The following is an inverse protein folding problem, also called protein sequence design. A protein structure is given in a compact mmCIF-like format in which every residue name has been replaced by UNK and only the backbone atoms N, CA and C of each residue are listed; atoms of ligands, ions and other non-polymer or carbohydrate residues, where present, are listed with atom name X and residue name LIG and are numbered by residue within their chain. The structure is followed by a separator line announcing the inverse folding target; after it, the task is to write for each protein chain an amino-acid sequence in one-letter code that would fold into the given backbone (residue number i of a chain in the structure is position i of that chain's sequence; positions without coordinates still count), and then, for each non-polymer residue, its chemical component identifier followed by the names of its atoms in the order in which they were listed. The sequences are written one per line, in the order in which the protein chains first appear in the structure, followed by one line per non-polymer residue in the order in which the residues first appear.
data_IF_519033912002
#
_entry.id   IF_519033912002
#
_cell.length_a   1.000
_cell.length_b   1.000
_cell.length_c   1.000
_cell.angle_alpha   90.00
_cell.angle_beta   90.00
_cell.angle_gamma   90.00
#
_symmetry.space_group_name_H-M   'P 1'
#
loop_
_entity.id
_entity.type
_entity.pdbx_description
1 polymer ?
#
# COMPACT_ATOMS: atom_id res chain seq x y z
N UNK A 1 40.60 59.40 -59.26
CA UNK A 1 39.80 60.34 -58.02
C UNK A 1 39.47 59.34 -56.90
N UNK A 2 39.46 59.22 -55.72
CA UNK A 2 38.19 58.87 -54.92
C UNK A 2 37.11 57.65 -54.49
N UNK A 3 37.37 56.90 -53.73
CA UNK A 3 37.22 57.12 -52.46
C UNK A 3 36.90 55.51 -51.62
N UNK A 4 36.95 55.15 -51.00
CA UNK A 4 36.91 54.16 -49.90
C UNK A 4 35.73 53.24 -49.62
N UNK A 5 35.59 51.67 -48.93
CA UNK A 5 35.18 51.21 -47.93
C UNK A 5 33.74 50.68 -48.36
N UNK A 6 33.65 48.99 -47.95
CA UNK A 6 33.78 48.27 -46.25
C UNK A 6 33.66 47.00 -46.52
N UNK A 7 34.04 46.24 -45.74
CA UNK A 7 34.05 45.18 -44.28
C UNK A 7 33.04 44.01 -45.03
N UNK A 8 33.67 42.77 -44.48
CA UNK A 8 33.41 41.96 -44.75
C UNK A 8 31.90 41.08 -43.79
N UNK A 9 31.29 39.81 -44.35
CA UNK A 9 30.35 39.01 -43.60
C UNK A 9 31.04 37.66 -43.74
N UNK A 10 30.69 36.90 -42.22
CA UNK A 10 30.96 35.58 -41.97
C UNK A 10 30.25 34.50 -42.79
N UNK A 11 31.19 33.34 -42.38
CA UNK A 11 30.31 32.07 -42.76
C UNK A 11 29.73 31.96 -41.32
N UNK A 12 28.71 31.92 -41.28
CA UNK A 12 27.69 31.03 -40.54
C UNK A 12 26.93 29.61 -40.24
N UNK A 13 27.65 29.04 -39.64
CA UNK A 13 27.47 27.87 -38.78
C UNK A 13 26.16 27.81 -38.26
N UNK A 14 25.17 27.63 -37.76
CA UNK A 14 23.97 27.71 -36.22
C UNK A 14 23.66 26.29 -36.47
N UNK A 15 24.46 25.48 -35.61
CA UNK A 15 24.38 24.48 -34.99
C UNK A 15 23.81 24.78 -33.77
N UNK A 16 21.88 25.08 -33.31
CA UNK A 16 22.00 25.27 -32.09
C UNK A 16 21.51 24.39 -31.21
N UNK A 17 22.24 24.41 -30.19
CA UNK A 17 22.11 23.57 -29.25
C UNK A 17 20.93 23.27 -28.47
N UNK A 18 19.99 21.92 -29.00
CA UNK A 18 19.08 21.81 -27.57
C UNK A 18 19.48 21.54 -26.61
N UNK A 19 19.44 22.64 -25.68
CA UNK A 19 19.30 22.50 -24.36
C UNK A 19 18.04 21.97 -23.65
N UNK A 20 17.72 20.55 -23.75
CA UNK A 20 16.54 20.46 -23.11
C UNK A 20 16.74 20.65 -21.57
N UNK A 21 16.14 21.77 -20.87
CA UNK A 21 15.99 21.81 -19.79
C UNK A 21 15.42 20.87 -19.37
N UNK A 22 15.77 20.30 -18.91
CA UNK A 22 15.14 19.00 -17.39
C UNK A 22 14.66 19.91 -16.48
N UNK A 23 13.43 20.54 -16.13
CA UNK A 23 12.33 20.76 -15.36
C UNK A 23 11.99 19.39 -14.56
N UNK A 24 12.97 19.66 -12.94
CA UNK A 24 11.89 18.34 -12.39
C UNK A 24 10.33 18.47 -12.85
N UNK A 25 10.00 17.39 -12.95
CA UNK A 25 8.53 17.21 -13.15
C UNK A 25 7.92 17.41 -11.69
N UNK A 26 6.35 18.43 -11.76
CA UNK A 26 5.55 19.12 -10.85
C UNK A 26 5.04 17.55 -9.85
N UNK A 27 5.37 17.44 -8.53
CA UNK A 27 5.13 17.02 -7.58
C UNK A 27 3.67 16.92 -7.34
N UNK A 28 3.50 15.82 -7.47
CA UNK A 28 1.35 15.61 -7.17
C UNK A 28 1.04 15.91 -5.88
N UNK A 29 0.22 16.72 -5.81
CA UNK A 29 -0.44 17.13 -4.36
C UNK A 29 -0.92 16.08 -3.70
N UNK A 30 -0.97 15.19 -4.37
CA UNK A 30 -1.66 13.80 -3.83
C UNK A 30 -1.18 12.93 -2.80
N UNK A 31 -1.99 11.99 -1.89
CA UNK A 31 -1.21 11.58 -0.49
C UNK A 31 -2.36 10.81 -0.10
N UNK A 32 -1.42 9.31 -0.12
CA UNK A 32 -2.46 7.84 0.06
C UNK A 32 -1.48 6.80 -0.09
N UNK A 33 -1.83 5.75 0.72
CA UNK A 33 -1.62 4.38 0.89
C UNK A 33 -2.61 3.06 1.08
N UNK A 34 -2.13 1.73 1.10
CA UNK A 34 -2.95 0.90 1.49
C UNK A 34 -2.87 0.42 2.75
N UNK A 35 -4.05 0.48 3.62
CA UNK A 35 -4.58 0.23 5.07
C UNK A 35 -4.64 -1.25 5.34
N UNK A 36 -5.46 -2.25 4.06
CA UNK A 36 -5.86 -2.99 4.31
C UNK A 36 -5.43 -4.19 3.02
N UNK A 37 -5.03 -4.91 3.24
CA UNK A 37 -3.87 -5.60 3.97
C UNK A 37 -2.83 -4.66 4.35
N UNK A 38 -2.50 -4.36 5.75
CA UNK A 38 -1.31 -3.28 5.82
C UNK A 38 -0.23 -3.51 5.17
N UNK A 39 0.09 -2.24 4.24
CA UNK A 39 1.36 -1.90 3.55
C UNK A 39 2.31 -1.56 4.87
N UNK A 40 3.64 -1.69 4.24
CA UNK A 40 4.81 -1.72 4.93
C UNK A 40 5.23 -0.15 5.55
N UNK A 41 4.58 1.02 4.80
CA UNK A 41 4.41 1.85 5.51
C UNK A 41 3.24 2.17 6.30
N UNK A 42 1.96 1.19 6.25
CA UNK A 42 0.75 1.52 7.44
C UNK A 42 1.80 0.92 8.32
N UNK A 43 2.28 -0.63 8.31
CA UNK A 43 2.94 -1.09 9.40
C UNK A 43 4.16 -0.22 10.70
N UNK A 44 4.50 0.66 9.43
CA UNK A 44 5.86 1.56 9.91
C UNK A 44 4.93 2.55 11.24
N UNK A 45 3.70 3.40 10.11
CA UNK A 45 3.13 4.29 10.59
C UNK A 45 2.14 3.67 12.44
N UNK A 46 1.74 2.13 12.12
CA UNK A 46 0.98 1.47 13.38
C UNK A 46 2.42 1.43 14.09
N UNK A 47 3.64 1.65 14.29
CA UNK A 47 4.28 0.52 14.97
C UNK A 47 4.65 -0.75 15.13
N UNK A 48 4.00 -1.51 14.34
CA UNK A 48 4.21 -2.67 14.09
C UNK A 48 5.71 -3.06 13.62
N UNK A 49 6.40 -2.37 12.56
CA UNK A 49 7.91 -2.91 12.21
C UNK A 49 8.45 -1.19 12.77
N UNK A 50 9.68 -1.17 13.59
CA UNK A 50 10.33 0.08 13.39
C UNK A 50 10.95 0.22 12.01
N UNK A 51 10.58 1.61 11.87
CA UNK A 51 10.78 2.52 10.57
C UNK A 51 11.53 3.85 11.03
N UNK A 52 12.28 4.37 10.06
CA UNK A 52 12.58 6.23 9.83
C UNK A 52 11.38 6.70 9.89
N UNK A 53 11.43 7.99 9.02
CA UNK A 53 10.93 9.31 8.92
C UNK A 53 9.35 8.48 8.36
N UNK A 54 9.43 7.45 7.40
CA UNK A 54 8.08 7.21 6.96
C UNK A 54 6.44 7.05 7.80
N UNK A 55 7.00 5.99 9.28
CA UNK A 55 5.82 6.11 10.39
C UNK A 55 4.90 7.62 10.08
N UNK A 56 5.46 8.76 9.93
CA UNK A 56 5.26 9.75 10.36
C UNK A 56 4.25 10.45 9.06
N UNK A 57 4.61 10.53 7.96
CA UNK A 57 4.20 10.40 6.47
C UNK A 57 3.79 9.75 6.08
N UNK A 58 3.02 8.16 6.18
CA UNK A 58 2.93 6.88 5.25
C UNK A 58 2.43 7.67 4.05
N UNK A 59 1.68 8.66 3.82
CA UNK A 59 0.58 9.01 2.89
C UNK A 59 1.73 9.58 1.62
N UNK A 60 3.32 9.63 1.65
CA UNK A 60 4.11 10.66 0.86
C UNK A 60 5.33 9.44 0.14
N UNK A 61 4.40 8.43 0.10
CA UNK A 61 5.86 7.65 -0.66
C UNK A 61 5.31 7.84 -2.71
N UNK A 62 6.18 9.12 -2.77
CA UNK A 62 5.53 9.57 -4.08
C UNK A 62 7.04 9.47 -5.01
N UNK A 63 6.93 8.61 -6.47
CA UNK A 63 8.00 8.46 -7.07
C UNK A 63 7.72 8.83 -8.78
N UNK A 64 8.25 9.04 -9.84
CA UNK A 64 8.36 8.79 -11.08
C UNK A 64 7.47 7.34 -11.27
N UNK A 65 6.69 7.60 -12.35
CA UNK A 65 6.30 6.46 -12.74
C UNK A 65 6.79 5.81 -13.30
N UNK A 66 6.42 4.22 -13.01
CA UNK A 66 6.88 2.90 -14.16
C UNK A 66 8.21 2.12 -13.02
N UNK A 67 8.17 2.48 -11.57
CA UNK A 67 9.19 2.27 -10.38
C UNK A 67 8.73 0.68 -10.35
N UNK A 68 9.78 -0.13 -9.71
CA UNK A 68 9.22 -1.56 -9.11
C UNK A 68 9.96 -1.94 -7.57
N UNK A 69 10.21 -0.63 -6.70
CA UNK A 69 10.73 -0.52 -6.01
C UNK A 69 9.53 0.03 -4.86
N UNK A 70 9.37 -0.41 -3.43
CA UNK A 70 8.88 -0.13 -3.12
C UNK A 70 8.52 1.60 -2.22
N UNK A 71 9.74 2.23 -2.04
CA UNK A 71 10.09 3.62 -1.98
C UNK A 71 9.75 4.57 -2.71
N UNK A 72 9.15 4.22 -3.86
CA UNK A 72 9.27 5.48 -5.03
C UNK A 72 10.20 5.66 -5.11
N UNK A 73 11.68 5.00 -5.30
CA UNK A 73 12.81 5.55 -5.54
C UNK A 73 13.34 7.07 -4.88
N UNK A 74 12.55 7.00 -3.34
CA UNK A 74 13.04 8.26 -2.19
C UNK A 74 14.02 7.53 -1.26
N UNK A 75 15.12 8.38 -1.47
CA UNK A 75 16.28 7.47 -0.30
C UNK A 75 15.46 7.73 1.19
N UNK A 76 14.50 8.63 1.54
CA UNK A 76 13.76 8.96 2.76
C UNK A 76 13.31 7.85 3.31
N UNK A 77 12.74 7.08 2.37
CA UNK A 77 11.96 5.82 2.21
C UNK A 77 12.49 4.69 2.33
N UNK A 78 13.88 4.40 2.33
CA UNK A 78 14.67 3.48 1.66
C UNK A 78 14.41 2.11 3.04
N UNK A 79 13.99 1.91 4.04
CA UNK A 79 13.14 1.09 5.12
C UNK A 79 12.33 0.32 4.03
N UNK A 80 11.48 1.09 3.28
CA UNK A 80 10.50 0.11 2.73
C UNK A 80 10.89 -0.83 1.69
N UNK A 81 12.06 -0.55 1.28
CA UNK A 81 12.81 -1.74 0.27
C UNK A 81 13.84 -2.53 1.07
N UNK A 82 13.93 -2.26 2.55
CA UNK A 82 14.68 -3.27 3.42
C UNK A 82 13.62 -4.86 3.43
N UNK A 83 14.08 -5.95 2.70
CA UNK A 83 13.33 -7.27 2.63
C UNK A 83 13.88 -8.11 4.19
N UNK A 84 14.58 -7.35 4.86
CA UNK A 84 15.11 -7.85 5.94
C UNK A 84 14.81 -7.53 7.36
N UNK A 85 13.81 -6.41 6.92
CA UNK A 85 13.27 -6.18 8.16
C UNK A 85 11.70 -6.96 8.13
N UNK A 86 11.49 -6.96 9.60
CA UNK A 86 10.31 -8.27 10.49
C UNK A 86 9.07 -7.89 9.70
N UNK A 87 9.16 -7.18 8.34
CA UNK A 87 7.77 -7.13 8.13
C UNK A 87 6.61 -8.37 8.20
N UNK A 88 5.59 -7.87 8.88
CA UNK A 88 4.08 -9.06 9.02
C UNK A 88 3.63 -9.30 7.73
N UNK A 89 3.64 -10.69 7.69
CA UNK A 89 3.08 -11.01 6.23
C UNK A 89 1.46 -11.12 6.69
N UNK A 90 0.50 -11.30 6.21
CA UNK A 90 -0.72 -11.31 6.55
C UNK A 90 -1.48 -12.58 5.41
N UNK A 91 -1.84 -13.23 5.65
CA UNK A 91 -2.38 -14.18 5.50
C UNK A 91 -3.82 -13.86 4.69
N UNK A 92 -4.16 -13.99 3.19
CA UNK A 92 -4.80 -14.16 2.79
C UNK A 92 -5.33 -15.44 2.01
N UNK A 93 -6.66 -15.27 1.31
CA UNK A 93 -7.38 -15.92 0.56
C UNK A 93 -6.76 -15.68 -1.09
N UNK A 94 -7.11 -16.75 -1.91
CA UNK A 94 -6.75 -16.61 -3.50
C UNK A 94 -7.48 -15.54 -3.80
N UNK A 95 -8.59 -14.73 -3.60
CA UNK A 95 -9.18 -13.67 -4.13
C UNK A 95 -9.37 -12.77 -2.74
N UNK A 96 -8.83 -11.34 -2.92
CA UNK A 96 -8.54 -10.53 -1.32
C UNK A 96 -8.74 -9.02 -1.89
N UNK A 97 -9.79 -8.26 -0.99
CA UNK A 97 -9.75 -6.74 -1.22
C UNK A 97 -8.80 -5.91 -0.52
N UNK A 98 -8.12 -5.10 -1.30
CA UNK A 98 -7.09 -3.96 -1.52
C UNK A 98 -7.79 -2.64 -0.84
N UNK A 99 -7.96 -2.18 0.15
CA UNK A 99 -8.31 -1.06 0.51
C UNK A 99 -6.91 0.01 0.88
N UNK A 100 -7.03 0.86 -0.04
CA UNK A 100 -6.23 2.54 -0.03
C UNK A 100 -7.29 3.26 1.13
N UNK A 101 -6.35 4.50 1.71
CA UNK A 101 -7.10 5.97 2.16
C UNK A 101 -6.14 6.85 1.13
N UNK A 102 -7.21 7.98 1.01
CA UNK A 102 -6.67 8.66 0.63
C UNK A 102 -6.67 9.96 1.21
N UNK A 103 -5.97 10.51 1.70
CA UNK A 103 -5.81 12.15 2.03
C UNK A 103 -5.43 13.14 1.52
N UNK A 104 -5.09 13.63 0.48
CA UNK A 104 -4.97 14.29 -0.67
C UNK A 104 -5.87 13.78 -2.35
N UNK A 105 -6.85 13.40 -2.35
CA UNK A 105 -7.59 13.37 -3.62
C UNK A 105 -6.91 13.97 -4.81
N UNK A 106 -6.48 13.59 -6.31
CA UNK A 106 -6.03 13.81 -7.02
C UNK A 106 -6.53 12.93 -8.71
N UNK A 107 -6.30 13.20 -9.53
CA UNK A 107 -7.41 13.23 -11.10
C UNK A 107 -6.55 11.67 -11.29
N UNK A 108 -6.96 10.29 -11.34
CA UNK A 108 -6.40 8.99 -11.21
C UNK A 108 -6.54 8.70 -12.57
N UNK A 109 -5.49 8.28 -13.56
CA UNK A 109 -5.38 7.43 -14.69
C UNK A 109 -5.92 5.93 -14.16
N UNK A 110 -4.83 5.13 -13.03
CA UNK A 110 -5.18 3.72 -12.51
C UNK A 110 -4.70 3.23 -11.64
N UNK A 111 -4.99 2.09 -11.03
CA UNK A 111 -4.51 1.66 -9.81
C UNK A 111 -3.68 0.36 -10.47
N UNK A 112 -2.66 -0.07 -10.19
CA UNK A 112 -1.92 -1.18 -10.42
C UNK A 112 -1.43 -2.30 -9.50
N UNK A 113 -1.46 -3.41 -9.74
CA UNK A 113 -0.78 -4.46 -8.80
C UNK A 113 0.28 -5.22 -9.41
N UNK A 114 0.97 -5.61 -8.65
CA UNK A 114 2.30 -6.75 -9.36
C UNK A 114 2.61 -7.39 -8.11
N UNK A 115 2.98 -8.49 -8.58
CA UNK A 115 3.92 -9.26 -7.90
C UNK A 115 5.36 -9.41 -8.37
N UNK A 116 6.44 -8.84 -8.30
CA UNK A 116 7.30 -9.45 -9.08
C UNK A 116 7.50 -7.74 -10.14
N UNK A 117 8.05 -8.73 -11.35
CA UNK A 117 7.35 -7.87 -12.76
C UNK A 117 6.17 -7.83 -13.47
N UNK A 118 5.52 -8.84 -12.70
CA UNK A 118 4.08 -9.68 -13.49
C UNK A 118 2.94 -8.20 -12.81
N UNK A 119 2.36 -7.90 -13.94
CA UNK A 119 1.03 -7.30 -13.68
C UNK A 119 -0.36 -7.93 -13.08
N UNK A 120 -0.77 -8.24 -11.72
CA UNK A 120 -1.45 -8.88 -11.64
C UNK A 120 -3.03 -8.94 -11.72
N UNK A 121 -3.36 -7.24 -11.57
CA UNK A 121 -4.81 -6.52 -11.41
C UNK A 121 -4.43 -4.92 -12.27
N UNK A 122 -5.42 -4.56 -12.58
CA UNK A 122 -5.51 -2.78 -12.97
C UNK A 122 -6.76 -2.42 -12.74
N UNK A 123 -7.41 -1.48 -12.28
CA UNK A 123 -8.44 -0.28 -12.15
C UNK A 123 -8.41 0.49 -12.78
N UNK A 124 -9.31 1.41 -13.74
CA UNK A 124 -8.92 2.45 -14.26
C UNK A 124 -9.40 3.38 -13.49
N UNK A 125 -9.11 4.83 -13.56
CA UNK A 125 -9.30 6.20 -12.79
C UNK A 125 -10.17 6.41 -13.43
N UNK A 126 -10.52 6.80 -14.57
CA UNK A 126 -11.27 7.67 -15.30
C UNK A 126 -10.63 9.22 -15.75
N UNK A 127 -9.80 9.47 -15.31
CA UNK A 127 -9.04 11.00 -14.75
C UNK A 127 -9.77 11.34 -13.92
N UNK A 128 -11.07 10.49 -13.18
CA UNK A 128 -11.56 11.11 -11.90
C UNK A 128 -10.58 11.75 -10.84
N UNK A 129 -11.43 12.63 -9.65
CA UNK A 129 -11.17 12.37 -8.28
C UNK A 129 -11.33 10.84 -7.72
N UNK A 130 -10.56 10.16 -6.73
CA UNK A 130 -10.65 9.09 -5.94
C UNK A 130 -12.00 9.24 -4.98
N UNK A 131 -12.60 8.30 -4.24
CA UNK A 131 -13.01 8.34 -3.28
C UNK A 131 -11.73 8.28 -2.02
N UNK A 132 -12.37 9.01 -1.02
CA UNK A 132 -11.17 9.03 0.54
C UNK A 132 -10.57 7.55 0.26
N UNK A 133 -11.80 6.47 0.37
CA UNK A 133 -11.12 4.90 0.81
C UNK A 133 -11.39 4.35 -0.64
N UNK A 134 -10.54 3.88 -1.17
CA UNK A 134 -11.20 2.70 -2.41
C UNK A 134 -10.58 1.34 -2.29
N UNK A 135 -11.28 0.60 -2.30
CA UNK A 135 -11.14 -0.68 -2.47
C UNK A 135 -11.22 -1.33 -3.90
N UNK A 136 -10.22 -2.42 -3.58
CA UNK A 136 -9.97 -3.54 -5.05
C UNK A 136 -10.09 -4.35 -5.19
N UNK A 137 -10.69 -5.62 -5.41
CA UNK A 137 -10.81 -6.87 -4.97
C UNK A 137 -9.76 -7.83 -6.10
N UNK A 138 -8.65 -8.43 -5.71
CA UNK A 138 -7.94 -8.67 -6.44
C UNK A 138 -7.91 -10.67 -6.59
N UNK A 139 -7.59 -10.97 -7.93
CA UNK A 139 -7.45 -12.32 -8.15
C UNK A 139 -5.99 -12.65 -8.10
N UNK A 140 -5.74 -13.64 -7.34
CA UNK A 140 -4.35 -14.32 -7.09
C UNK A 140 -3.75 -15.15 -8.17
N UNK A 141 -5.05 -16.10 -8.57
CA UNK A 141 -4.83 -16.95 -9.37
C UNK A 141 -3.99 -18.11 -9.57
N UNK A 142 -2.70 -18.16 -9.71
CA UNK A 142 -2.10 -19.18 -9.45
C UNK A 142 -0.92 -19.16 -8.53
N UNK A 143 -1.13 -17.64 -8.05
CA UNK A 143 0.04 -17.63 -7.17
C UNK A 143 0.01 -18.01 -5.43
N UNK A 144 0.78 -18.21 -5.01
CA UNK A 144 0.35 -18.92 -3.55
C UNK A 144 1.68 -18.32 -2.70
N UNK A 145 1.51 -18.68 -1.38
CA UNK A 145 2.99 -18.83 -0.64
C UNK A 145 3.07 -17.21 -0.17
N UNK A 146 3.80 -17.20 0.13
CA UNK A 146 4.45 -15.35 0.91
C UNK A 146 4.38 -14.88 -0.41
N UNK A 147 4.12 -13.62 -0.60
CA UNK A 147 4.42 -12.64 -1.82
C UNK A 147 4.65 -11.37 -1.04
N UNK A 148 5.27 -10.63 -2.09
CA UNK A 148 5.28 -8.77 -1.80
C UNK A 148 4.29 -8.51 -3.22
N UNK A 149 3.17 -7.63 -2.44
CA UNK A 149 2.41 -7.30 -4.34
C UNK A 149 2.98 -5.31 -3.89
N UNK A 150 3.18 -4.87 -5.07
CA UNK A 150 3.30 -3.56 -4.96
C UNK A 150 2.02 -3.23 -5.77
N UNK A 151 1.41 -2.25 -5.11
CA UNK A 151 0.41 -1.70 -5.06
C UNK A 151 0.64 -0.01 -5.60
N UNK A 152 0.65 0.04 -6.93
CA UNK A 152 0.87 1.79 -7.37
C UNK A 152 -0.43 2.28 -8.02
N UNK A 153 -0.54 3.77 -7.34
CA UNK A 153 -1.41 4.42 -7.62
C UNK A 153 -1.13 5.58 -8.51
N UNK A 154 -1.24 5.47 -9.71
CA UNK A 154 -0.81 6.53 -10.94
C UNK A 154 -1.68 7.80 -10.99
N UNK A 155 -1.12 8.70 -10.76
CA UNK A 155 -1.96 10.06 -11.23
C UNK A 155 -2.29 10.25 -12.53
N UNK A 156 -3.08 10.99 -13.01
CA UNK A 156 -3.85 11.19 -14.22
C UNK A 156 -2.96 12.57 -14.97
N UNK A 157 -2.30 13.90 -14.23
CA UNK A 157 -1.82 14.90 -15.07
C UNK A 157 -0.53 14.93 -14.15
N UNK A 158 -0.08 14.39 -13.82
CA UNK A 158 1.38 14.44 -13.49
C UNK A 158 2.35 12.90 -14.03
N UNK A 159 3.73 13.45 -13.72
CA UNK A 159 4.24 12.33 -14.14
C UNK A 159 4.42 11.36 -12.81
N UNK A 160 4.23 11.31 -11.72
CA UNK A 160 4.19 10.52 -10.48
C UNK A 160 3.18 9.76 -10.21
N UNK A 161 3.51 8.57 -9.52
CA UNK A 161 2.72 7.79 -8.91
C UNK A 161 2.70 7.64 -7.50
N UNK A 162 1.82 6.87 -6.26
CA UNK A 162 2.34 6.34 -5.43
C UNK A 162 2.31 4.90 -5.09
N UNK A 163 3.47 4.36 -4.06
CA UNK A 163 3.88 3.23 -3.97
C UNK A 163 3.71 2.33 -2.84
N UNK A 164 3.05 1.40 -2.76
CA UNK A 164 2.85 0.51 -1.36
C UNK A 164 3.21 -0.69 -1.86
N UNK A 165 3.68 -1.18 -0.95
CA UNK A 165 4.29 -2.80 -0.62
C UNK A 165 3.63 -3.54 0.49
N UNK A 166 2.92 -4.57 0.12
CA UNK A 166 2.13 -5.41 1.05
C UNK A 166 2.83 -6.88 0.96
N UNK A 167 3.30 -7.41 1.93
CA UNK A 167 3.69 -8.69 2.33
C UNK A 167 2.47 -9.57 3.04
N UNK A 168 1.91 -10.56 1.86
CA UNK A 168 0.94 -10.92 1.82
C UNK A 168 1.71 -13.08 1.93
N UNK A 169 0.64 -13.81 2.62
CA UNK A 169 0.79 -15.48 2.05
C UNK A 169 -0.87 -15.79 1.45
N UNK A 170 -0.08 -16.20 0.19
CA UNK A 170 -1.73 -16.28 -0.32
C UNK A 170 -2.01 -17.75 -0.01
N UNK A 171 -3.21 -17.81 -0.02
CA UNK A 171 -3.81 -19.32 0.08
C UNK A 171 -3.42 -20.17 1.29
N UNK A 172 -2.58 -19.61 2.33
CA UNK A 172 -2.43 -19.65 3.69
C UNK A 172 -3.45 -19.13 4.50
N UNK A 173 -4.14 -19.74 4.30
CA UNK A 173 -4.92 -20.13 5.73
C UNK A 173 -4.48 -21.14 6.36
N UNK A 174 -4.11 -21.27 7.34
CA UNK A 174 -3.51 -22.25 8.46
C UNK A 174 -3.76 -23.11 7.84
N UNK A 175 -2.27 -24.00 7.38
CA UNK A 175 -3.05 -25.62 7.31
C UNK A 175 -2.31 -26.13 8.37
N UNK A 176 -3.56 -26.67 9.13
CA UNK A 176 -3.77 -27.60 10.32
C UNK A 176 -2.91 -28.99 9.54
N UNK A 177 -1.85 -29.35 10.20
CA UNK A 177 -1.33 -30.77 10.15
C UNK A 177 -0.19 -30.80 9.32
N UNK A 178 1.00 -31.88 10.18
CA UNK A 178 1.48 -32.01 11.49
C UNK A 178 2.39 -32.49 11.01
N UNK A 179 3.36 -32.88 12.33
CA UNK A 179 4.21 -34.12 12.43
C UNK A 179 4.24 -33.92 13.82
N UNK A 180 3.62 -34.94 14.70
CA UNK A 180 3.79 -36.75 15.51
C UNK A 180 5.30 -36.32 16.61
N UNK A 181 3.94 -36.07 17.61
CA UNK A 181 4.85 -37.29 18.87
C UNK A 181 4.76 -36.90 20.14
N UNK A 182 3.59 -36.82 20.53
CA UNK A 182 3.33 -37.80 22.03
C UNK A 182 3.59 -37.15 23.45
N UNK A 183 2.44 -36.78 24.44
CA UNK A 183 2.30 -36.49 25.26
C UNK A 183 1.13 -35.77 26.34
N UNK A 184 0.54 -36.90 26.59
CA UNK A 184 -1.04 -36.88 27.54
C UNK A 184 -0.56 -35.74 28.70
N UNK A 185 -2.02 -35.35 29.09
CA UNK A 185 -2.17 -34.68 30.63
C UNK A 185 -2.20 -33.45 30.83
N UNK A 186 -3.24 -33.05 30.78
CA UNK A 186 -3.79 -32.01 31.92
C UNK A 186 -4.31 -30.65 31.39
N UNK A 187 -5.59 -30.43 31.40
CA UNK A 187 -6.34 -29.46 31.74
C UNK A 187 -6.66 -27.74 31.22
N UNK A 188 -6.54 -27.18 30.54
CA UNK A 188 -6.94 -25.72 30.63
C UNK A 188 -7.21 -25.12 29.40
N UNK A 189 -8.77 -24.77 29.28
CA UNK A 189 -9.03 -24.10 27.87
C UNK A 189 -8.44 -23.12 27.87
N UNK A 190 -7.41 -23.44 26.34
CA UNK A 190 -7.30 -22.11 25.74
C UNK A 190 -7.66 -21.52 24.56
N UNK A 191 -8.44 -20.29 24.47
CA UNK A 191 -8.73 -19.80 23.51
C UNK A 191 -8.25 -19.99 22.37
N UNK A 192 -8.61 -20.54 21.26
CA UNK A 192 -7.67 -21.03 20.03
C UNK A 192 -7.53 -20.02 19.83
N UNK A 193 -6.19 -19.06 18.65
CA UNK A 193 -5.78 -18.27 18.14
C UNK A 193 -6.73 -17.78 17.10
N UNK A 194 -7.29 -16.12 16.93
CA UNK A 194 -7.96 -15.92 16.44
C UNK A 194 -7.48 -15.81 14.86
N UNK A 195 -8.50 -16.32 14.25
CA UNK A 195 -8.59 -16.61 12.53
C UNK A 195 -8.91 -15.21 12.23
N UNK A 196 -9.39 -14.06 12.40
CA UNK A 196 -10.17 -13.10 12.05
C UNK A 196 -8.39 -12.16 12.06
N UNK A 197 -8.66 -11.61 10.70
CA UNK A 197 -7.44 -10.35 10.70
C UNK A 197 -7.59 -9.50 11.60
N UNK A 198 -5.96 -9.01 11.62
CA UNK A 198 -5.65 -8.06 13.14
C UNK A 198 -6.71 -6.49 12.58
N UNK A 199 -6.94 -6.64 13.60
CA UNK A 199 -7.70 -4.72 13.20
C UNK A 199 -7.18 -3.64 13.44
N UNK A 200 -7.13 -2.79 12.71
CA UNK A 200 -6.41 -1.61 12.49
C UNK A 200 -7.22 -0.22 12.70
N UNK A 201 -6.66 0.60 13.26
CA UNK A 201 -7.37 2.27 13.60
C UNK A 201 -7.58 3.31 12.28
N UNK A 202 -6.64 2.29 10.93
CA UNK A 202 -6.52 3.22 9.83
C UNK A 202 -7.53 2.79 8.69
N UNK A 203 -7.95 1.46 9.46
CA UNK A 203 -8.95 0.61 8.19
C UNK A 203 -10.40 0.90 8.79
N UNK A 204 -11.20 0.87 7.05
CA UNK A 204 -12.63 1.18 7.49
C UNK A 204 -13.14 -0.65 7.42
N UNK A 205 -14.14 -0.34 8.25
CA UNK A 205 -14.94 -2.13 8.10
C UNK A 205 -16.36 -2.02 8.21
N UNK A 206 -17.00 -2.92 7.33
CA UNK A 206 -18.21 -2.81 6.51
C UNK A 206 -18.96 -3.50 7.67
N UNK A 207 -20.48 -3.72 7.96
CA UNK A 207 -20.97 -4.63 8.40
C UNK A 207 -21.16 -5.58 8.37
N UNK A 208 -20.49 -6.22 8.80
CA UNK A 208 -20.47 -8.02 9.20
C UNK A 208 -19.04 -8.75 8.77
N UNK A 209 -18.16 -7.34 8.77
CA UNK A 209 -16.62 -7.81 8.71
C UNK A 209 -15.90 -8.21 9.77
N UNK A 210 -15.21 -9.13 10.12
CA UNK A 210 -14.44 -9.78 11.03
C UNK A 210 -13.00 -9.34 11.71
N UNK A 211 -12.74 -8.86 12.68
CA UNK A 211 -11.29 -8.91 13.02
C UNK A 211 -11.48 -9.50 14.25
N UNK A 212 -9.57 -9.70 14.61
CA UNK A 212 -9.06 -10.12 15.92
C UNK A 212 -8.60 -8.90 16.46
N UNK A 213 -8.66 -8.90 17.55
CA UNK A 213 -8.32 -7.74 18.51
C UNK A 213 -8.16 -7.81 19.98
N UNK A 214 -7.20 -7.49 21.47
CA UNK A 214 -7.43 -8.46 22.37
C UNK A 214 -7.58 -9.45 22.58
N UNK A 215 -7.53 -10.72 21.72
CA UNK A 215 -7.77 -12.12 22.47
C UNK A 215 -9.50 -12.03 22.38
N UNK A 216 -9.88 -11.72 21.09
CA UNK A 216 -11.21 -11.66 21.26
C UNK A 216 -11.63 -11.36 19.54
N UNK A 217 -12.52 -12.39 19.43
CA UNK A 217 -13.03 -11.89 17.65
C UNK A 217 -14.08 -11.08 17.71
N UNK A 218 -13.85 -9.85 16.72
CA UNK A 218 -14.77 -8.92 16.76
C UNK A 218 -15.47 -8.87 15.73
N UNK A 219 -16.60 -8.41 15.48
CA UNK A 219 -17.74 -8.23 13.73
C UNK A 219 -18.32 -6.76 13.89
N UNK A 220 -17.68 -6.03 13.04
CA UNK A 220 -18.52 -4.63 12.53
C UNK A 220 -19.76 -4.89 12.54
N UNK A 221 -20.53 -4.15 13.03
CA UNK A 221 -22.14 -4.14 13.40
C UNK A 221 -22.45 -3.36 12.08
N UNK A 222 -22.09 -2.19 11.55
CA UNK A 222 -22.02 -1.33 10.48
C UNK A 222 -21.03 -0.80 10.17
N UNK A 223 -20.83 0.04 9.04
CA UNK A 223 -19.45 0.73 8.87
C UNK A 223 -18.98 1.54 9.84
N UNK A 224 -17.48 1.44 9.99
CA UNK A 224 -16.89 1.65 11.03
C UNK A 224 -15.43 1.75 10.61
N UNK A 225 -14.51 3.00 11.15
CA UNK A 225 -13.80 3.68 10.79
C UNK A 225 -12.93 4.24 12.40
N UNK A 226 -11.71 3.48 12.95
CA UNK A 226 -11.17 4.46 13.93
C UNK A 226 -11.41 4.16 14.75
N UNK A 227 -12.88 3.42 15.30
CA UNK A 227 -13.42 2.79 16.78
C UNK A 227 -12.45 1.84 16.63
N UNK A 228 -12.24 1.11 18.34
CA UNK A 228 -11.61 0.51 18.68
C UNK A 228 -12.34 -0.61 19.10
N UNK A 229 -12.04 -1.95 18.56
CA UNK A 229 -13.40 -3.38 19.64
C UNK A 229 -12.83 -3.51 20.74
N UNK A 230 -14.39 -3.46 21.73
CA UNK A 230 -13.50 -3.68 23.35
C UNK A 230 -14.18 -2.53 24.06
N UNK A 231 -13.64 -1.29 23.25
CA UNK A 231 -13.86 0.07 24.74
C UNK A 231 -15.18 0.80 25.08
N UNK A 232 -15.83 0.60 23.66
CA UNK A 232 -17.37 0.78 24.05
C UNK A 232 -18.47 0.03 24.39
N UNK A 233 -17.93 -1.23 24.44
CA UNK A 233 -19.38 -2.03 25.21
C UNK A 233 -20.13 -2.65 24.21
N UNK A 234 -21.36 -3.35 24.78
CA UNK A 234 -22.57 -3.84 24.24
C UNK A 234 -23.41 -3.34 22.63
N UNK A 235 -23.01 -1.76 23.40
CA UNK A 235 -23.88 -0.49 22.39
C UNK A 235 -22.49 0.27 21.20
N UNK A 236 -20.89 -0.53 21.22
CA UNK A 236 -20.66 -0.12 20.35
C UNK A 236 -20.65 -0.88 18.63
N UNK A 237 -19.87 -0.32 18.14
CA UNK A 237 -20.00 -0.09 16.58
C UNK A 237 -19.38 -2.33 16.09
N UNK A 238 -18.68 -2.58 17.81
CA UNK A 238 -18.32 -3.90 17.16
C UNK A 238 -19.14 -4.53 17.97
N UNK A 239 -19.39 -6.15 17.43
CA UNK A 239 -20.04 -7.41 18.05
C UNK A 239 -18.84 -7.74 18.83
N UNK A 240 -18.71 -8.42 20.11
CA UNK A 240 -17.62 -9.31 20.38
C UNK A 240 -18.33 -10.61 20.56
N UNK A 241 -17.95 -11.67 19.31
CA UNK A 241 -18.00 -13.13 18.41
C UNK A 241 -17.32 -14.20 19.74
N UNK A 242 -16.26 -13.83 20.87
CA UNK A 242 -15.72 -14.58 22.15
C UNK A 242 -14.51 -14.62 21.60
N UNK A 243 -13.66 -14.72 22.67
CA UNK A 243 -12.24 -15.08 23.13
C UNK A 243 -11.90 -16.24 22.06
N UNK A 244 -10.91 -15.56 21.24
CA UNK A 244 -9.86 -16.32 20.16
C UNK A 244 -7.97 -15.64 20.77
#
# INVERSE_FOLDING_TARGET
MRMKRRVAAAVGALVAPVVALSLPAPTASAHGWVVSPGSRQDQCANRVVQCGPIKWEPASVEGPKGLRNCSGGDARWADLDDDSKGWRVTPIGTTHTFTWTIEARHATSNWQYFIGDQRIAQFDGHGALPPASVSHQLDFGGFSGRQKVLAVWNIADTANAFYACIDVNIGGGDDGGGDDGGGDDGGGDQPGDCVAGAWSAGSVYNGGETVSHDGHTWRAKWWVTGEEPGTTGEWGVWEDLGAC
#
